data_IF_795742508980
#
_entry.id   IF_795742508980
#
_cell.length_a   1.000
_cell.length_b   1.000
_cell.length_c   1.000
_cell.angle_alpha   90.00
_cell.angle_beta   90.00
_cell.angle_gamma   90.00
#
_symmetry.space_group_name_H-M   'P 1'
#
loop_
_entity.id
_entity.type
_entity.pdbx_description
1 polymer ?
#
# COMPACT_ATOMS: atom_id res chain seq x y z
N UNK A 1 -18.66 24.20 -7.51
CA UNK A 1 -17.11 22.78 -6.86
C UNK A 1 -16.69 22.14 -7.63
N UNK A 2 -15.78 22.19 -8.64
CA UNK A 2 -15.60 20.65 -9.71
C UNK A 2 -14.65 19.84 -9.57
N UNK A 3 -14.72 19.03 -9.05
CA UNK A 3 -14.13 17.88 -9.07
C UNK A 3 -12.45 17.95 -10.18
N UNK A 4 -11.65 17.97 -9.14
CA UNK A 4 -10.36 17.80 -9.91
C UNK A 4 -9.80 16.48 -9.88
N UNK A 5 -10.01 15.98 -11.02
CA UNK A 5 -9.87 14.47 -11.75
C UNK A 5 -8.16 15.21 -12.04
N UNK A 6 -7.39 14.42 -11.48
CA UNK A 6 -5.66 14.41 -11.05
C UNK A 6 -5.46 13.11 -12.10
N UNK A 7 -5.55 13.54 -13.49
CA UNK A 7 -4.31 12.53 -14.51
C UNK A 7 -3.47 12.27 -13.72
N UNK A 8 -2.77 10.88 -13.30
CA UNK A 8 -1.14 10.52 -13.07
C UNK A 8 -0.51 11.44 -13.89
N UNK A 9 0.19 12.00 -13.82
CA UNK A 9 1.33 12.79 -14.35
C UNK A 9 2.48 11.91 -14.25
N UNK A 10 3.15 11.96 -15.33
CA UNK A 10 4.36 10.68 -15.55
C UNK A 10 5.47 10.63 -14.46
N UNK A 11 5.56 12.08 -13.77
CA UNK A 11 6.89 12.50 -12.74
C UNK A 11 6.91 11.02 -11.79
N UNK A 12 6.07 10.66 -11.63
CA UNK A 12 5.74 9.84 -10.29
C UNK A 12 5.88 8.66 -10.23
N UNK A 13 6.15 7.68 -11.07
CA UNK A 13 5.87 6.12 -11.43
C UNK A 13 7.33 5.23 -10.98
N UNK A 14 8.55 5.72 -10.72
CA UNK A 14 9.65 5.00 -10.39
C UNK A 14 10.00 5.07 -8.89
N UNK A 15 9.63 5.79 -8.13
CA UNK A 15 9.54 5.54 -6.43
C UNK A 15 8.07 5.18 -6.19
N UNK A 16 7.32 4.96 -6.76
CA UNK A 16 6.01 4.67 -6.53
C UNK A 16 6.08 3.08 -6.90
N UNK A 17 6.39 2.96 -7.95
CA UNK A 17 6.77 1.27 -8.58
C UNK A 17 7.77 0.75 -7.32
N UNK A 18 9.00 1.04 -6.79
CA UNK A 18 9.30 1.20 -5.78
C UNK A 18 9.17 0.74 -4.22
N UNK A 19 8.20 1.44 -4.09
CA UNK A 19 7.17 1.02 -3.17
C UNK A 19 6.05 -0.12 -2.86
N UNK A 20 5.50 -0.62 -4.47
CA UNK A 20 4.59 -1.68 -4.23
C UNK A 20 5.67 -2.74 -4.46
N UNK A 21 6.93 -2.53 -5.08
CA UNK A 21 7.64 -4.01 -5.41
C UNK A 21 8.14 -4.07 -4.19
N UNK A 22 8.42 -3.43 -3.07
CA UNK A 22 8.86 -3.74 -2.16
C UNK A 22 7.36 -4.07 -1.48
N UNK A 23 6.28 -4.45 -1.09
CA UNK A 23 5.52 -4.58 -0.90
C UNK A 23 5.08 -6.20 -0.91
N UNK A 24 5.19 -6.18 -2.69
CA UNK A 24 4.84 -7.70 -3.32
C UNK A 24 6.16 -8.48 -3.07
N UNK A 25 7.33 -8.24 -2.75
CA UNK A 25 8.64 -8.49 -2.38
C UNK A 25 8.51 -9.19 -0.64
N UNK A 26 7.97 -8.17 0.07
CA UNK A 26 7.47 -8.21 1.64
C UNK A 26 6.23 -9.62 1.15
N UNK A 27 5.07 -9.79 0.55
CA UNK A 27 4.33 -10.81 0.36
C UNK A 27 4.76 -11.91 -0.16
N UNK A 28 5.82 -11.95 -1.14
CA UNK A 28 6.20 -13.55 -1.87
C UNK A 28 6.97 -14.10 -1.21
N UNK A 29 8.06 -13.15 -0.08
CA UNK A 29 9.14 -13.57 0.42
C UNK A 29 10.20 -13.64 -0.44
N UNK A 30 10.03 -12.64 -1.30
CA UNK A 30 11.45 -13.16 -2.50
C UNK A 30 11.34 -11.13 -3.33
N UNK A 31 12.75 -11.24 -3.78
CA UNK A 31 13.27 -10.09 -3.93
C UNK A 31 13.05 -9.53 -5.83
N UNK A 32 11.98 -8.37 -5.92
CA UNK A 32 11.62 -8.56 -7.35
C UNK A 32 12.39 -7.05 -7.90
N UNK A 33 12.93 -7.02 -9.07
CA UNK A 33 13.36 -6.22 -9.37
C UNK A 33 12.38 -4.44 -9.67
N UNK A 34 12.89 -3.78 -9.55
CA UNK A 34 12.80 -2.27 -9.17
C UNK A 34 11.70 -2.02 -10.41
N UNK A 35 11.83 -2.83 -11.99
CA UNK A 35 11.28 -2.11 -12.80
C UNK A 35 9.88 -3.68 -12.61
N UNK A 36 9.86 -4.24 -12.30
CA UNK A 36 8.79 -5.48 -12.25
C UNK A 36 7.33 -5.17 -12.14
N UNK A 37 6.71 -5.63 -13.22
CA UNK A 37 5.48 -5.14 -13.18
C UNK A 37 4.83 -6.22 -12.91
N UNK A 38 3.66 -6.12 -11.87
CA UNK A 38 2.65 -7.45 -11.23
C UNK A 38 1.17 -7.18 -12.23
N UNK A 39 0.87 -8.51 -12.35
CA UNK A 39 -0.45 -8.39 -13.32
C UNK A 39 -1.43 -7.88 -12.62
N UNK A 40 -2.74 -7.85 -12.78
CA UNK A 40 -4.13 -7.25 -12.21
C UNK A 40 -4.59 -8.28 -11.08
N UNK A 41 -4.33 -9.60 -11.16
CA UNK A 41 -4.71 -10.98 -10.58
C UNK A 41 -4.12 -10.45 -9.17
N UNK A 42 -2.40 -10.32 -9.14
CA UNK A 42 -1.55 -10.17 -8.10
C UNK A 42 -2.14 -9.09 -7.46
N UNK A 43 -1.83 -7.89 -7.76
CA UNK A 43 -2.91 -6.64 -7.31
C UNK A 43 -3.93 -6.93 -6.79
N UNK A 44 -4.73 -7.28 -7.37
CA UNK A 44 -5.88 -7.82 -6.42
C UNK A 44 -6.04 -8.92 -5.26
N UNK A 45 -5.02 -9.34 -5.53
CA UNK A 45 -4.53 -10.44 -4.30
C UNK A 45 -3.94 -9.44 -2.82
N UNK A 46 -3.80 -8.20 -2.86
CA UNK A 46 -3.34 -7.55 -2.12
C UNK A 46 -4.10 -6.92 -0.55
N UNK A 47 -4.53 -7.64 0.34
CA UNK A 47 -5.27 -7.46 1.03
C UNK A 47 -4.93 -6.25 2.34
N UNK A 48 -5.64 -5.18 2.73
CA UNK A 48 -5.65 -4.28 3.74
C UNK A 48 -4.56 -4.61 4.82
N UNK A 49 -4.51 -6.04 5.57
CA UNK A 49 -3.55 -6.34 6.42
C UNK A 49 -2.47 -6.72 6.29
N UNK A 50 -1.95 -7.09 4.79
CA UNK A 50 -0.79 -7.50 4.30
C UNK A 50 -0.05 -5.89 4.14
N UNK A 51 -1.07 -4.98 3.80
CA UNK A 51 -0.80 -3.57 3.80
C UNK A 51 -0.46 -2.85 5.24
N UNK A 52 -1.22 -3.25 6.16
CA UNK A 52 -0.73 -3.29 7.54
C UNK A 52 0.68 -3.53 7.85
N UNK A 53 0.96 -4.94 7.88
CA UNK A 53 1.78 -5.45 8.17
C UNK A 53 3.25 -5.32 7.21
N UNK A 54 3.20 -4.46 6.36
CA UNK A 54 4.45 -4.07 5.35
C UNK A 54 4.53 -2.76 6.00
N UNK A 55 3.11 -2.04 6.04
CA UNK A 55 3.94 -0.71 7.03
C UNK A 55 3.86 -0.38 8.24
N UNK A 56 3.67 -1.67 9.40
CA UNK A 56 3.98 -1.59 10.55
C UNK A 56 5.39 -2.18 10.38
N UNK A 57 5.92 -3.39 9.69
CA UNK A 57 7.65 -3.53 9.48
C UNK A 57 8.61 -2.74 9.01
N UNK A 58 7.57 -1.49 8.08
CA UNK A 58 8.83 -0.71 7.83
C UNK A 58 8.91 0.70 9.52
N UNK A 59 7.91 1.22 9.54
CA UNK A 59 7.67 1.46 10.90
C UNK A 59 8.49 1.47 12.04
N UNK A 60 8.45 -0.16 12.94
CA UNK A 60 8.59 -1.20 13.81
C UNK A 60 9.99 -1.53 13.74
N UNK A 61 10.33 -2.21 12.46
CA UNK A 61 11.09 -3.81 12.31
C UNK A 61 10.23 -4.81 12.18
N UNK A 62 9.08 -5.02 13.18
CA UNK A 62 8.36 -5.90 13.39
C UNK A 62 7.12 -5.51 12.61
N UNK A 63 6.29 -6.48 11.67
CA UNK A 63 4.94 -6.75 11.17
C UNK A 63 3.80 -6.94 12.07
N UNK A 64 3.99 -6.93 13.52
CA UNK A 64 2.93 -6.68 14.09
C UNK A 64 3.42 -6.56 15.55
N UNK A 65 3.70 -5.44 15.87
CA UNK A 65 4.38 -3.94 16.58
C UNK A 65 3.56 -3.88 18.14
N UNK A 66 3.91 -4.88 19.29
CA UNK A 66 3.27 -4.62 20.29
C UNK A 66 2.68 -3.03 20.39
N UNK A 67 1.99 -2.84 21.52
CA UNK A 67 1.32 -1.48 21.57
C UNK A 67 2.50 -0.59 22.30
N UNK A 68 3.71 -0.98 22.66
CA UNK A 68 4.57 -0.36 23.37
C UNK A 68 5.55 -0.44 22.16
N UNK A 69 5.44 -0.10 21.28
CA UNK A 69 6.94 -0.01 20.63
C UNK A 69 6.65 1.49 19.63
N UNK A 70 7.90 2.19 19.87
CA UNK A 70 7.83 3.30 19.22
C UNK A 70 7.93 3.27 18.02
N UNK A 71 7.28 4.24 17.02
CA UNK A 71 7.94 4.14 15.64
C UNK A 71 9.29 4.37 15.39
N UNK A 72 9.72 3.80 14.75
CA UNK A 72 11.60 3.93 14.37
C UNK A 72 11.29 4.91 13.11
N UNK A 73 10.35 4.73 12.27
CA UNK A 73 10.23 5.48 10.98
C UNK A 73 8.89 6.29 10.96
N UNK A 74 9.07 7.31 10.49
CA UNK A 74 7.72 8.44 10.32
C UNK A 74 6.68 7.27 9.52
N UNK A 75 5.60 7.02 9.66
CA UNK A 75 4.79 6.26 8.99
C UNK A 75 3.96 7.16 7.45
N UNK A 76 5.00 6.50 6.62
CA UNK A 76 5.14 7.22 5.53
C UNK A 76 3.49 7.31 4.76
N UNK A 77 2.99 8.52 4.46
CA UNK A 77 2.08 8.65 3.58
C UNK A 77 2.20 8.74 1.98
N UNK A 78 3.74 8.06 1.65
CA UNK A 78 4.05 8.73 0.49
C UNK A 78 3.64 6.91 0.08
N UNK A 79 3.81 5.99 0.78
CA UNK A 79 4.21 4.44 0.72
C UNK A 79 2.70 4.15 0.21
N UNK A 80 1.84 4.32 0.84
CA UNK A 80 0.40 4.45 0.86
C UNK A 80 -0.48 5.07 -0.25
N UNK A 81 0.35 5.86 -1.01
CA UNK A 81 -0.55 6.85 -1.97
C UNK A 81 0.24 6.23 -3.34
N UNK A 82 1.68 5.49 -3.09
CA UNK A 82 1.82 4.71 -4.48
C UNK A 82 1.01 3.38 -4.50
N UNK A 83 1.16 2.55 -3.43
CA UNK A 83 0.19 1.02 -3.12
C UNK A 83 -1.09 1.60 -4.17
N UNK A 84 -1.61 2.62 -3.09
CA UNK A 84 -3.15 3.00 -3.91
C UNK A 84 -3.36 2.84 -5.51
N UNK A 85 -1.93 4.09 -6.34
CA UNK A 85 -2.19 4.64 -7.74
C UNK A 85 -2.26 3.25 -8.10
N UNK A 86 -1.17 1.91 -7.99
CA UNK A 86 -1.41 0.62 -8.78
C UNK A 86 -2.82 0.06 -8.37
N UNK A 87 -3.58 0.38 -7.68
CA UNK A 87 -4.57 -0.71 -6.70
C UNK A 87 -6.05 -0.52 -7.99
N UNK A 88 -6.19 -1.53 -8.97
CA UNK A 88 -7.21 -1.48 -10.16
C UNK A 88 -8.59 -0.99 -9.43
N UNK A 89 -8.81 -0.76 -8.43
CA UNK A 89 -10.13 0.00 -8.31
C UNK A 89 -9.87 0.87 -7.51
N UNK A 90 -9.17 1.97 -7.35
CA UNK A 90 -8.61 3.33 -7.06
C UNK A 90 -9.29 4.03 -6.03
N UNK A 91 -10.82 4.12 -6.80
CA UNK A 91 -11.95 5.18 -5.97
C UNK A 91 -13.08 4.32 -4.58
N UNK A 92 -12.93 3.18 -5.21
CA UNK A 92 -13.64 1.87 -4.22
C UNK A 92 -12.97 1.94 -2.81
N UNK A 93 -13.87 2.48 -2.08
CA UNK A 93 -13.59 2.09 -0.45
C UNK A 93 -13.44 0.73 -0.24
N UNK A 94 -12.52 0.20 0.66
CA UNK A 94 -12.56 -1.39 0.66
C UNK A 94 -13.53 -1.88 1.53
N UNK A 95 -14.46 -3.25 1.32
CA UNK A 95 -15.30 -3.92 1.59
C UNK A 95 -15.00 -5.06 2.20
N UNK A 96 -14.69 -5.29 3.75
CA UNK A 96 -13.84 -5.99 4.38
C UNK A 96 -15.02 -7.37 4.07
N UNK A 97 -16.52 -7.50 3.28
CA UNK A 97 -17.03 -8.54 3.79
C UNK A 97 -17.14 -8.96 1.94
N UNK A 98 -16.78 -7.94 1.27
CA UNK A 98 -16.83 -8.66 -0.27
C UNK A 98 -15.02 -8.84 -0.72
N UNK A 99 -14.39 -8.50 0.19
CA UNK A 99 -13.06 -8.46 0.07
C UNK A 99 -12.35 -8.11 -1.07
N UNK A 100 -12.87 -7.08 -1.20
CA UNK A 100 -12.94 -6.13 -2.71
C UNK A 100 -12.69 -5.06 -2.46
N UNK A 101 -12.56 -3.96 -3.32
CA UNK A 101 -12.17 -2.56 -3.43
C UNK A 101 -10.60 -2.14 -3.18
N UNK A 102 -9.89 -0.71 -3.15
CA UNK A 102 -8.81 -0.46 -2.51
C UNK A 102 -8.31 -0.70 -1.08
N UNK A 103 -7.49 -1.75 -1.37
CA UNK A 103 -6.86 -2.04 0.21
C UNK A 103 -6.41 -1.34 1.14
N UNK A 104 -5.99 0.12 0.42
CA UNK A 104 -5.49 1.08 0.95
C UNK A 104 -6.22 2.21 1.70
N UNK A 105 -7.74 2.43 1.37
CA UNK A 105 -8.95 2.34 1.62
C UNK A 105 -9.27 2.24 2.98
N UNK A 106 -9.09 0.78 3.51
CA UNK A 106 -9.48 0.75 4.65
C UNK A 106 -9.47 1.09 5.71
N UNK A 107 -10.20 1.46 6.84
CA UNK A 107 -10.32 1.54 8.07
C UNK A 107 -8.75 1.49 9.02
N UNK A 108 -8.53 0.39 8.55
CA UNK A 108 -7.19 -0.54 9.40
C UNK A 108 -6.25 0.56 8.66
N UNK A 109 -5.78 0.81 7.43
CA UNK A 109 -4.51 1.06 7.09
C UNK A 109 -5.00 3.06 7.24
N UNK A 110 -5.96 3.01 7.36
CA UNK A 110 -6.25 4.46 7.66
C UNK A 110 -5.79 4.80 9.18
N UNK A 111 -6.10 4.04 10.23
CA UNK A 111 -5.53 4.32 11.36
C UNK A 111 -4.23 4.31 11.80
N UNK A 112 -3.79 3.47 10.78
CA UNK A 112 -1.89 3.44 10.73
C UNK A 112 -1.27 5.06 10.14
N UNK A 113 -2.28 5.56 9.71
CA UNK A 113 -1.50 7.10 9.02
C UNK A 113 -1.75 7.92 9.73
N UNK A 114 -2.39 7.91 11.37
CA UNK A 114 -2.70 9.18 11.76
C UNK A 114 -1.26 9.46 12.84
#
# INVERSE_FOLDING_TARGET
MERRTTEPTAISTSRYRAELVKLMSFKDDKTYDASHSFTAEKLLSITPTLVCHWMNKRAYGDPEPNEDIRPIHVRSSIAKKAVSAFMPRLNKTWDPVAKQGNPTRSDDVNKLIK
#
